data_IF_202700402809
#
_entry.id   IF_202700402809
#
_cell.length_a   1.000
_cell.length_b   1.000
_cell.length_c   1.000
_cell.angle_alpha   90.00
_cell.angle_beta   90.00
_cell.angle_gamma   90.00
#
_symmetry.space_group_name_H-M   'P 1'
#
loop_
_entity.id
_entity.type
_entity.pdbx_description
1 polymer ?
#
# COMPACT_ATOMS: atom_id res chain seq x y z
N UNK A 1 8.90 26.99 -36.77
CA UNK A 1 8.94 25.41 -36.37
C UNK A 1 7.29 24.84 -36.27
N UNK A 2 7.12 23.98 -37.14
CA UNK A 2 5.46 23.43 -37.63
C UNK A 2 4.81 22.82 -37.07
N UNK A 3 4.03 22.93 -36.63
CA UNK A 3 2.48 22.57 -35.65
C UNK A 3 2.51 20.82 -36.20
N UNK A 4 2.92 20.19 -37.13
CA UNK A 4 2.88 19.42 -37.45
C UNK A 4 3.84 18.28 -36.42
N UNK A 5 5.04 18.29 -35.99
CA UNK A 5 6.10 17.90 -35.55
C UNK A 5 5.68 17.78 -33.86
N UNK A 6 5.28 18.70 -33.03
CA UNK A 6 4.38 18.71 -31.94
C UNK A 6 3.51 18.12 -31.97
N UNK A 7 2.74 17.99 -32.76
CA UNK A 7 1.16 16.77 -32.88
C UNK A 7 1.92 15.13 -33.03
N UNK A 8 2.99 15.09 -33.63
CA UNK A 8 4.03 13.48 -33.55
C UNK A 8 4.62 13.51 -32.73
N UNK A 9 5.28 14.09 -31.64
CA UNK A 9 6.25 14.10 -30.56
C UNK A 9 4.48 13.67 -29.27
N UNK A 10 3.49 14.26 -29.06
CA UNK A 10 2.68 13.99 -28.66
C UNK A 10 1.77 13.19 -28.64
N UNK A 11 1.67 12.34 -29.87
CA UNK A 11 1.39 11.03 -29.94
C UNK A 11 1.96 9.98 -29.92
N UNK A 12 3.61 10.03 -30.05
CA UNK A 12 5.01 9.14 -29.68
C UNK A 12 4.63 9.15 -28.25
N UNK A 13 4.47 10.30 -27.59
CA UNK A 13 4.55 10.14 -26.20
C UNK A 13 2.92 9.61 -25.28
N UNK A 14 2.14 10.05 -26.16
CA UNK A 14 0.91 9.12 -25.91
C UNK A 14 1.17 7.57 -26.01
N UNK A 15 1.76 7.14 -27.20
CA UNK A 15 1.69 5.54 -27.38
C UNK A 15 2.68 5.14 -26.26
N UNK A 16 3.84 5.73 -26.16
CA UNK A 16 4.82 5.26 -25.27
C UNK A 16 4.66 5.32 -23.41
N UNK A 17 3.38 6.27 -22.92
CA UNK A 17 3.00 6.06 -21.56
C UNK A 17 1.97 4.84 -21.90
N UNK A 18 1.23 4.59 -22.68
CA UNK A 18 0.47 3.21 -23.02
C UNK A 18 0.91 2.21 -22.88
N UNK A 19 2.40 2.21 -23.34
CA UNK A 19 2.86 0.77 -23.14
C UNK A 19 3.69 0.54 -22.02
N UNK A 20 4.39 1.67 -21.42
CA UNK A 20 4.58 1.72 -19.85
C UNK A 20 3.58 0.88 -18.79
N UNK A 21 2.54 1.49 -19.29
CA UNK A 21 1.25 0.98 -18.25
C UNK A 21 0.76 -0.01 -18.33
N UNK A 22 0.87 -0.34 -19.74
CA UNK A 22 0.30 -2.14 -20.15
C UNK A 22 1.39 -2.96 -19.76
N UNK A 23 2.74 -2.49 -19.45
CA UNK A 23 3.71 -3.78 -19.89
C UNK A 23 3.61 -3.67 -17.75
N UNK A 24 3.18 -2.52 -17.22
CA UNK A 24 3.50 -2.92 -15.66
C UNK A 24 1.85 -3.24 -15.37
N UNK A 25 1.02 -3.17 -15.72
CA UNK A 25 -0.34 -3.99 -15.23
C UNK A 25 -0.06 -5.74 -15.74
N UNK A 26 0.52 -5.55 -16.70
CA UNK A 26 0.57 -7.31 -17.38
C UNK A 26 1.78 -7.77 -15.86
N UNK A 27 3.31 -7.08 -15.59
CA UNK A 27 3.99 -7.50 -15.13
C UNK A 27 3.59 -7.85 -13.76
N UNK A 28 2.43 -6.52 -12.95
CA UNK A 28 2.19 -7.09 -11.64
C UNK A 28 1.26 -7.83 -11.46
N UNK A 29 0.29 -8.13 -12.81
CA UNK A 29 -0.81 -9.27 -12.82
C UNK A 29 -0.42 -10.50 -12.63
N UNK A 30 0.80 -10.80 -13.72
CA UNK A 30 1.61 -12.11 -13.91
C UNK A 30 2.45 -12.35 -12.38
N UNK A 31 3.10 -11.58 -11.88
CA UNK A 31 3.64 -11.78 -10.97
C UNK A 31 2.89 -12.47 -9.25
N UNK A 32 1.32 -11.57 -9.56
CA UNK A 32 0.19 -11.63 -8.69
C UNK A 32 0.24 -13.11 -8.81
N UNK A 33 -0.58 -13.53 -9.77
CA UNK A 33 -0.61 -15.22 -9.81
C UNK A 33 0.59 -16.40 -10.31
N UNK A 34 1.29 -15.61 -10.21
CA UNK A 34 2.62 -16.95 -9.82
C UNK A 34 3.38 -17.25 -8.25
N UNK A 35 2.79 -15.85 -7.70
CA UNK A 35 3.06 -15.89 -6.23
C UNK A 35 1.93 -16.20 -5.65
N UNK A 36 0.72 -16.97 -6.42
CA UNK A 36 -0.47 -16.67 -5.04
C UNK A 36 -0.34 -18.56 -4.97
N UNK A 37 0.20 -19.22 -6.81
CA UNK A 37 0.78 -20.69 -6.66
C UNK A 37 1.65 -21.16 -5.86
N UNK A 38 2.71 -20.56 -5.29
CA UNK A 38 3.96 -21.13 -4.52
C UNK A 38 3.48 -20.81 -3.17
N UNK A 39 3.04 -19.66 -2.85
CA UNK A 39 2.36 -19.82 -1.35
C UNK A 39 1.52 -20.51 -0.87
N UNK A 40 0.28 -20.72 -1.42
CA UNK A 40 -0.82 -21.25 -1.19
C UNK A 40 -0.23 -22.90 -1.28
N UNK A 41 0.89 -23.39 -2.33
CA UNK A 41 1.22 -25.00 -1.88
C UNK A 41 2.06 -24.94 -0.79
N UNK A 42 3.12 -24.20 0.18
CA UNK A 42 3.01 -24.20 1.05
C UNK A 42 2.62 -24.31 2.50
N UNK A 43 1.37 -23.18 1.96
CA UNK A 43 0.39 -23.13 3.40
C UNK A 43 -0.72 -24.41 3.48
N UNK A 44 -0.89 -25.18 2.47
CA UNK A 44 -1.93 -26.00 2.65
C UNK A 44 -1.32 -27.26 3.18
N UNK A 45 -0.28 -27.47 3.47
CA UNK A 45 0.86 -28.09 4.34
C UNK A 45 0.48 -28.31 5.66
N UNK A 46 0.72 -27.35 6.45
CA UNK A 46 1.04 -27.08 7.53
C UNK A 46 -0.01 -26.92 8.93
N UNK A 47 -1.35 -26.13 8.13
CA UNK A 47 -2.55 -26.13 9.05
C UNK A 47 -3.75 -25.65 8.51
N UNK A 48 -4.80 -26.85 8.81
CA UNK A 48 -6.01 -26.55 8.72
C UNK A 48 -6.58 -25.60 9.47
N UNK A 49 -7.46 -24.93 8.80
CA UNK A 49 -8.50 -23.82 9.45
C UNK A 49 -7.76 -22.74 10.44
N UNK A 50 -7.60 -21.45 9.25
CA UNK A 50 -8.23 -19.99 9.16
C UNK A 50 -8.20 -19.13 8.87
N UNK A 51 -8.90 -18.65 7.95
CA UNK A 51 -8.37 -17.64 6.89
C UNK A 51 -8.47 -15.94 7.20
N UNK A 52 -7.02 -15.94 7.95
CA UNK A 52 -6.96 -14.71 7.94
C UNK A 52 -5.67 -13.96 7.24
N UNK A 53 -5.95 -13.03 6.13
CA UNK A 53 -4.48 -12.84 5.07
C UNK A 53 -3.69 -12.14 5.73
N UNK A 54 -3.69 -11.65 7.21
CA UNK A 54 -2.23 -11.05 8.18
C UNK A 54 -1.73 -12.53 8.58
N UNK A 55 -1.94 -13.57 8.41
CA UNK A 55 -1.10 -14.87 9.15
C UNK A 55 -0.08 -14.69 8.40
N UNK A 56 -0.16 -14.86 6.42
CA UNK A 56 0.79 -15.03 5.95
C UNK A 56 2.40 -14.13 6.16
N UNK A 57 2.08 -12.88 6.33
CA UNK A 57 3.21 -12.43 6.65
C UNK A 57 4.10 -12.52 8.09
N UNK A 58 2.97 -12.71 8.83
CA UNK A 58 3.91 -13.46 10.30
C UNK A 58 4.57 -14.22 10.13
N UNK A 59 4.01 -15.57 9.57
CA UNK A 59 5.07 -16.51 8.83
C UNK A 59 6.26 -16.42 8.01
N UNK A 60 5.71 -15.69 7.03
CA UNK A 60 7.08 -15.13 6.28
C UNK A 60 8.04 -15.09 7.10
N UNK A 61 8.18 -13.83 7.81
CA UNK A 61 8.48 -12.96 8.88
C UNK A 61 9.40 -13.97 9.77
N UNK A 62 8.43 -14.66 10.15
CA UNK A 62 9.05 -16.33 11.38
C UNK A 62 9.87 -16.92 10.48
N UNK A 63 9.79 -17.06 9.19
CA UNK A 63 10.76 -18.15 8.43
C UNK A 63 12.33 -17.59 7.95
N UNK A 64 11.67 -16.18 7.53
CA UNK A 64 13.15 -15.23 7.14
C UNK A 64 13.86 -14.79 7.67
N UNK A 65 13.49 -14.74 9.34
CA UNK A 65 14.32 -14.31 10.63
C UNK A 65 14.77 -15.36 11.35
N UNK A 66 14.33 -16.40 11.00
CA UNK A 66 14.51 -17.70 11.76
C UNK A 66 14.11 -17.76 13.07
N UNK A 67 13.09 -16.93 13.56
CA UNK A 67 12.47 -16.65 14.62
C UNK A 67 12.47 -17.79 15.69
N UNK A 68 12.51 -18.22 16.80
CA UNK A 68 12.47 -18.98 17.68
C UNK A 68 10.72 -19.08 18.25
N UNK A 69 9.99 -19.77 18.75
CA UNK A 69 8.46 -19.56 18.93
C UNK A 69 8.46 -18.82 20.04
N UNK A 70 9.45 -18.06 21.12
CA UNK A 70 9.33 -17.21 22.20
C UNK A 70 9.23 -16.13 21.37
N UNK A 71 10.64 -16.18 20.61
CA UNK A 71 10.74 -14.39 19.89
C UNK A 71 9.40 -14.44 19.22
N UNK A 72 8.71 -15.52 18.20
CA UNK A 72 7.85 -14.80 16.92
C UNK A 72 6.49 -14.60 18.34
N UNK A 73 6.01 -15.23 18.91
CA UNK A 73 4.71 -14.95 19.85
C UNK A 73 5.70 -13.55 20.30
N UNK A 74 6.07 -12.84 20.95
CA UNK A 74 7.21 -11.41 21.20
C UNK A 74 6.52 -10.33 19.55
N UNK A 75 7.47 -10.82 18.69
CA UNK A 75 6.95 -10.15 17.58
C UNK A 75 5.48 -10.06 17.42
N UNK A 76 4.39 -11.18 17.12
CA UNK A 76 2.65 -11.26 17.79
C UNK A 76 2.30 -10.06 18.32
N UNK A 77 2.50 -10.13 19.59
CA UNK A 77 2.39 -9.35 20.28
C UNK A 77 2.54 -7.73 20.11
N UNK A 78 3.60 -7.65 19.78
CA UNK A 78 4.37 -6.09 19.60
C UNK A 78 3.49 -5.58 18.11
N UNK A 79 3.67 -6.50 17.34
CA UNK A 79 2.74 -6.01 15.80
C UNK A 79 1.13 -5.95 16.36
N UNK A 80 0.35 -6.58 16.89
CA UNK A 80 -0.90 -6.34 17.49
C UNK A 80 -1.10 -5.07 18.56
N UNK A 81 -0.07 -4.98 19.24
CA UNK A 81 -0.49 -3.72 20.34
C UNK A 81 0.29 -2.32 19.23
N UNK A 82 1.01 -2.47 18.14
CA UNK A 82 1.56 -0.86 17.01
C UNK A 82 0.31 -1.30 16.50
N UNK A 83 -0.28 -1.92 15.93
CA UNK A 83 -1.39 -2.34 14.75
C UNK A 83 -2.93 -1.05 15.59
N UNK A 84 -3.17 -1.90 16.91
CA UNK A 84 -3.97 -0.92 17.20
C UNK A 84 -3.83 0.62 17.89
N UNK A 85 -2.40 0.68 18.25
CA UNK A 85 -2.05 2.26 18.55
C UNK A 85 -1.99 3.15 17.07
N UNK A 86 -1.76 2.33 15.90
CA UNK A 86 -1.85 2.85 14.68
C UNK A 86 -3.18 3.25 13.69
N UNK A 87 -3.87 2.44 14.40
CA UNK A 87 -5.52 2.44 13.62
C UNK A 87 -5.85 3.87 13.66
N UNK A 88 -5.86 4.65 14.75
CA UNK A 88 -6.68 5.84 14.79
C UNK A 88 -6.25 6.64 13.89
N UNK A 89 -4.72 6.93 13.36
CA UNK A 89 -3.89 7.48 12.23
C UNK A 89 -4.54 6.86 10.84
N UNK A 90 -4.76 5.83 10.93
CA UNK A 90 -4.92 5.37 9.37
C UNK A 90 -6.80 5.85 9.08
N UNK A 91 -7.56 5.72 10.62
CA UNK A 91 -8.38 6.31 10.45
C UNK A 91 -9.27 7.47 9.74
N UNK A 92 -7.99 8.19 10.18
CA UNK A 92 -7.87 9.90 10.00
C UNK A 92 -7.52 10.19 8.56
N UNK A 93 -6.41 9.22 7.92
CA UNK A 93 -6.11 8.99 6.90
C UNK A 93 -7.20 8.88 6.10
N UNK A 94 -7.81 8.13 6.48
CA UNK A 94 -8.95 7.28 5.35
C UNK A 94 -10.26 8.41 5.18
N UNK A 95 -10.64 9.37 6.62
CA UNK A 95 -11.33 10.28 6.09
C UNK A 95 -10.71 11.42 5.09
N UNK A 96 -9.77 11.71 5.48
CA UNK A 96 -9.02 13.46 5.16
C UNK A 96 -8.78 12.70 3.23
N UNK A 97 -8.94 11.37 3.06
CA UNK A 97 -8.56 10.93 1.72
C UNK A 97 -10.43 11.01 0.94
N UNK A 98 -10.91 10.84 2.01
CA UNK A 98 -12.70 10.96 1.65
C UNK A 98 -13.11 12.44 1.55
N UNK A 99 -12.39 13.49 1.79
CA UNK A 99 -12.96 14.92 2.07
C UNK A 99 -11.88 15.60 1.12
N UNK A 100 -10.59 15.32 0.75
CA UNK A 100 -9.81 15.30 -0.77
C UNK A 100 -10.78 14.92 -1.95
N UNK A 101 -11.60 13.73 -1.92
CA UNK A 101 -12.22 13.26 -3.02
C UNK A 101 -13.75 14.01 -3.40
N UNK A 102 -14.43 14.66 -2.18
CA UNK A 102 -15.50 15.59 -2.42
C UNK A 102 -14.99 16.71 -2.42
N UNK A 103 -13.88 17.76 -2.43
CA UNK A 103 -13.20 18.56 -3.07
C UNK A 103 -12.52 18.87 -4.16
N UNK A 104 -12.12 17.53 -4.71
CA UNK A 104 -12.34 17.14 -6.23
C UNK A 104 -12.96 17.51 -6.78
N UNK A 105 -14.31 16.91 -6.61
CA UNK A 105 -15.79 16.85 -7.11
C UNK A 105 -16.61 17.86 -7.46
N UNK A 106 -16.00 19.61 -6.97
CA UNK A 106 -17.34 20.19 -6.66
C UNK A 106 -16.69 21.14 -8.10
N UNK A 107 -17.73 21.97 -8.39
CA UNK A 107 -17.35 22.87 -9.81
C UNK A 107 -16.58 23.87 -9.49
N UNK A 108 -15.90 23.68 -8.50
CA UNK A 108 -14.92 24.73 -8.51
C UNK A 108 -13.66 24.19 -7.23
N UNK A 109 -13.14 23.40 -7.23
CA UNK A 109 -12.45 22.81 -6.12
C UNK A 109 -11.23 23.99 -5.76
N UNK A 110 -11.36 24.26 -4.37
CA UNK A 110 -10.08 25.02 -4.00
C UNK A 110 -8.88 24.22 -3.50
N UNK A 111 -7.90 24.86 -4.29
CA UNK A 111 -6.60 23.83 -4.00
C UNK A 111 -5.79 24.27 -2.53
N UNK A 112 -6.77 25.64 -1.47
CA UNK A 112 -5.87 25.70 -0.52
C UNK A 112 -6.43 24.41 0.62
N UNK A 113 -7.76 24.06 0.41
CA UNK A 113 -8.02 22.95 0.94
C UNK A 113 -7.59 21.34 0.80
N UNK A 114 -7.13 21.56 -0.48
CA UNK A 114 -6.96 19.98 -1.22
C UNK A 114 -4.73 20.29 0.08
N UNK A 115 -4.54 21.53 -0.56
CA UNK A 115 -3.24 21.37 0.34
C UNK A 115 -3.02 21.18 1.42
N UNK A 116 -4.30 21.52 2.22
CA UNK A 116 -4.53 21.57 4.22
C UNK A 116 -4.57 19.92 4.62
N UNK A 117 -5.76 19.56 3.41
CA UNK A 117 -6.06 18.03 3.68
C UNK A 117 -4.81 16.73 3.38
N UNK A 118 -3.86 17.89 2.36
CA UNK A 118 -2.80 16.53 1.76
C UNK A 118 -1.52 16.81 3.33
N UNK A 119 -1.39 17.83 3.71
CA UNK A 119 -0.49 18.08 4.65
C UNK A 119 -0.89 17.52 5.74
N UNK A 120 -2.39 17.51 6.26
CA UNK A 120 -2.85 16.38 7.34
C UNK A 120 -2.37 14.75 7.14
N UNK A 121 -2.73 14.91 5.89
CA UNK A 121 -2.00 13.26 5.50
C UNK A 121 -0.61 12.98 5.92
N UNK A 122 -0.19 13.74 5.69
CA UNK A 122 1.32 14.12 5.88
C UNK A 122 1.59 13.95 7.31
N UNK A 123 1.13 14.90 8.21
CA UNK A 123 1.20 14.44 9.47
C UNK A 123 0.62 12.92 10.52
N UNK A 124 -0.40 12.53 9.59
CA UNK A 124 -0.63 11.20 10.29
C UNK A 124 0.19 10.60 10.04
N UNK A 125 0.98 10.28 9.20
CA UNK A 125 1.78 9.33 8.25
C UNK A 125 2.99 9.51 9.38
N UNK A 126 3.38 10.72 9.59
CA UNK A 126 4.73 11.16 10.76
C UNK A 126 3.94 10.39 12.01
N UNK A 127 3.07 10.32 12.15
CA UNK A 127 2.73 10.23 13.65
C UNK A 127 2.68 8.57 13.55
N UNK A 128 2.37 7.33 12.67
CA UNK A 128 2.38 6.37 12.48
C UNK A 128 4.01 5.74 12.40
N UNK A 129 4.66 6.71 11.48
CA UNK A 129 6.24 6.38 12.02
C UNK A 129 6.81 6.50 13.23
N UNK A 130 5.94 7.21 14.12
CA UNK A 130 6.78 7.60 15.57
C UNK A 130 6.27 6.16 16.48
N UNK A 131 4.83 5.67 16.01
CA UNK A 131 4.74 4.57 16.76
C UNK A 131 5.51 3.18 16.36
N UNK A 132 5.98 3.27 15.07
CA UNK A 132 6.68 2.22 14.83
C UNK A 132 7.83 1.99 14.99
N UNK A 133 8.78 3.52 15.21
CA UNK A 133 10.09 3.41 15.51
C UNK A 133 10.05 3.34 17.45
N UNK A 134 9.03 3.17 18.05
CA UNK A 134 8.60 2.88 19.28
C UNK A 134 8.92 1.67 19.67
N UNK A 135 8.16 0.68 18.75
CA UNK A 135 8.17 -0.74 18.67
C UNK A 135 8.93 -1.73 18.05
N UNK A 136 9.87 -0.87 16.79
CA UNK A 136 10.45 -1.59 16.31
C UNK A 136 12.05 -0.73 15.80
#
# INVERSE_FOLDING_TARGET
>A
MEAKSKKRILFGAIILLLLINLSAIVTIGYNRYERKKTLDREYIQEQGEKKNPHSRMKFFVKKELELSEAQFERYCKMKDENTQRTEKYIAKIKLFKKDIIAEINKEKPDSTVLLLLSDSIGQQHKFINIEMNRHF
#
